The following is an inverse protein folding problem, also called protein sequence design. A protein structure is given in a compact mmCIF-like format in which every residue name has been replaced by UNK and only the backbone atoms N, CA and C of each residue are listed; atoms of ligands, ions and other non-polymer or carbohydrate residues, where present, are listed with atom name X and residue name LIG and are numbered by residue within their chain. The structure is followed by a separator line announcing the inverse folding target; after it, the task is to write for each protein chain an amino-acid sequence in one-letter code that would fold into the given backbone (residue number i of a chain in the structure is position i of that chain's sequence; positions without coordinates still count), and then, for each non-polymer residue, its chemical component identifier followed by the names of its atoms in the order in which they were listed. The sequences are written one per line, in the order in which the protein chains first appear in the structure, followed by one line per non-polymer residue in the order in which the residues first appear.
data_IF_244411847646
#
_entry.id   IF_244411847646
#
_cell.length_a   1.000
_cell.length_b   1.000
_cell.length_c   1.000
_cell.angle_alpha   90.00
_cell.angle_beta   90.00
_cell.angle_gamma   90.00
#
_symmetry.space_group_name_H-M   'P 1'
#
loop_
_entity.id
_entity.type
_entity.pdbx_description
1 polymer ?
#
# COMPACT_ATOMS: atom_id res chain seq x y z
N UNK A 1 -3.09 -10.69 -11.57
CA UNK A 1 -4.40 -10.60 -11.46
C UNK A 1 -4.56 -9.53 -12.72
N UNK A 2 -5.86 -8.93 -13.63
CA UNK A 2 -5.95 -8.48 -14.25
C UNK A 2 -6.89 -7.43 -13.51
N UNK A 3 -6.79 -5.89 -14.20
CA UNK A 3 -6.86 -4.56 -13.13
C UNK A 3 -8.76 -4.75 -12.92
N UNK A 4 -9.60 -5.24 -13.98
CA UNK A 4 -10.87 -5.19 -13.84
C UNK A 4 -11.62 -6.22 -13.38
N UNK A 5 -10.43 -7.48 -12.94
CA UNK A 5 -10.95 -8.56 -11.92
C UNK A 5 -10.38 -7.79 -10.54
N UNK A 6 -9.54 -7.30 -10.15
CA UNK A 6 -9.10 -6.78 -9.28
C UNK A 6 -9.80 -5.60 -8.46
N UNK A 7 -10.70 -4.40 -9.45
CA UNK A 7 -11.66 -3.34 -9.61
C UNK A 7 -12.75 -4.03 -9.03
N UNK A 8 -13.26 -5.19 -9.66
CA UNK A 8 -14.51 -5.55 -9.49
C UNK A 8 -14.92 -6.43 -7.85
N UNK A 9 -13.62 -7.07 -7.57
CA UNK A 9 -13.16 -7.71 -6.59
C UNK A 9 -12.95 -6.80 -5.18
N UNK A 10 -12.64 -5.66 -5.25
CA UNK A 10 -12.47 -4.33 -4.38
C UNK A 10 -13.94 -3.84 -3.95
N UNK A 11 -14.81 -4.06 -5.20
CA UNK A 11 -16.26 -3.38 -5.00
C UNK A 11 -16.87 -4.34 -4.25
N UNK A 12 -16.70 -5.82 -4.40
CA UNK A 12 -17.27 -6.80 -3.64
C UNK A 12 -17.20 -6.99 -2.08
N UNK A 13 -15.59 -6.62 -1.66
CA UNK A 13 -14.96 -7.03 -0.60
C UNK A 13 -15.60 -5.54 0.63
N UNK A 14 -15.51 -3.96 -0.16
CA UNK A 14 -16.20 -2.67 0.28
C UNK A 14 -17.70 -3.01 0.62
N UNK A 15 -18.11 -3.98 -0.46
CA UNK A 15 -20.10 -4.21 0.37
C UNK A 15 -20.10 -4.65 1.07
N UNK A 16 -19.20 -5.48 1.61
CA UNK A 16 -19.64 -6.29 2.89
C UNK A 16 -19.18 -5.00 4.19
N UNK A 17 -18.03 -4.13 4.35
CA UNK A 17 -17.73 -3.41 5.32
C UNK A 17 -18.72 -1.94 5.62
N UNK A 18 -19.26 -2.17 6.99
CA UNK A 18 -19.74 -0.86 7.04
C UNK A 18 -19.34 0.34 6.93
N UNK A 19 -18.26 0.60 7.01
CA UNK A 19 -17.73 1.78 6.40
C UNK A 19 -16.86 2.20 5.36
N UNK A 20 -17.09 1.64 4.34
CA UNK A 20 -16.22 2.26 3.06
C UNK A 20 -15.55 3.36 3.03
N UNK A 21 -16.39 4.27 2.84
CA UNK A 21 -15.46 5.85 2.49
C UNK A 21 -14.05 5.81 3.60
N UNK A 22 -14.24 5.47 4.83
CA UNK A 22 -12.89 5.48 5.96
C UNK A 22 -12.00 4.29 5.39
N UNK A 23 -12.65 2.74 5.01
CA UNK A 23 -12.06 1.52 4.45
C UNK A 23 -10.89 2.04 3.37
N UNK A 24 -11.13 3.08 2.43
CA UNK A 24 -10.64 3.69 1.28
C UNK A 24 -9.58 4.36 1.80
N UNK A 25 -9.81 5.56 2.83
CA UNK A 25 -9.20 6.60 3.63
C UNK A 25 -7.72 5.71 4.40
N UNK A 26 -8.13 4.65 4.49
CA UNK A 26 -6.95 4.05 5.48
C UNK A 26 -6.45 3.35 4.40
N UNK A 27 -7.02 2.35 3.41
CA UNK A 27 -6.16 1.95 2.52
C UNK A 27 -5.04 2.96 1.63
N UNK A 28 -5.87 4.51 1.30
CA UNK A 28 -4.96 4.69 0.28
C UNK A 28 -3.71 5.72 1.27
N UNK A 29 -4.09 5.97 2.81
CA UNK A 29 -3.13 6.42 3.61
C UNK A 29 -2.07 5.11 4.46
N UNK A 30 -2.38 3.87 3.91
CA UNK A 30 -1.61 2.52 4.10
C UNK A 30 -0.36 2.73 3.02
N UNK A 31 -1.04 2.83 1.67
CA UNK A 31 -0.32 2.88 0.22
C UNK A 31 0.67 3.86 0.17
N UNK A 32 -0.12 5.28 0.73
CA UNK A 32 0.93 6.60 0.71
C UNK A 32 2.17 5.93 1.58
N UNK A 33 2.07 5.29 2.82
CA UNK A 33 2.93 5.20 3.66
C UNK A 33 4.10 4.14 2.90
N UNK A 34 3.54 3.05 2.10
CA UNK A 34 4.51 2.43 1.66
C UNK A 34 5.44 3.39 0.82
N UNK A 35 4.65 3.95 -0.22
CA UNK A 35 5.66 4.65 -1.53
C UNK A 35 6.70 5.49 -0.56
N UNK A 36 6.58 6.44 0.30
CA UNK A 36 7.00 6.74 1.46
C UNK A 36 8.23 6.32 1.84
N UNK A 37 7.65 4.88 1.71
CA UNK A 37 8.88 4.12 2.91
C UNK A 37 10.09 3.63 1.76
N UNK A 38 9.54 3.19 0.48
CA UNK A 38 10.29 2.65 -0.64
C UNK A 38 11.13 4.14 -1.09
N UNK A 39 10.63 5.19 -0.88
CA UNK A 39 10.99 6.57 -1.91
C UNK A 39 10.79 6.72 -2.95
N UNK A 40 9.35 6.57 -3.24
CA UNK A 40 8.61 6.58 -4.31
C UNK A 40 8.33 7.89 -4.68
N UNK A 41 7.75 8.45 -3.20
CA UNK A 41 6.99 9.52 -2.77
C UNK A 41 7.46 10.38 -1.72
N UNK A 42 7.34 11.82 -1.73
CA UNK A 42 7.66 12.90 -0.26
C UNK A 42 6.72 12.95 -0.12
N UNK A 43 5.44 12.44 0.17
CA UNK A 43 3.79 13.08 0.39
C UNK A 43 4.04 13.92 1.64
N UNK A 44 5.11 13.55 2.71
CA UNK A 44 4.74 14.44 4.07
C UNK A 44 3.61 14.06 5.05
N UNK A 45 3.46 12.66 4.65
CA UNK A 45 2.54 12.73 5.75
C UNK A 45 2.80 11.88 7.11
N UNK A 46 3.92 11.27 6.62
CA UNK A 46 4.90 10.48 7.60
C UNK A 46 5.92 11.29 8.37
N UNK A 47 6.25 11.14 9.48
CA UNK A 47 7.53 11.57 9.94
C UNK A 47 8.52 11.10 9.66
N UNK A 48 9.52 11.76 9.22
CA UNK A 48 10.78 11.25 8.41
C UNK A 48 11.66 10.77 9.28
N UNK A 49 11.50 10.94 10.41
CA UNK A 49 12.30 10.49 11.49
C UNK A 49 12.50 8.64 11.26
N UNK A 50 10.95 8.55 12.02
CA UNK A 50 9.84 7.55 12.03
C UNK A 50 10.38 6.59 10.74
N UNK A 51 9.88 7.28 9.34
CA UNK A 51 10.38 6.49 8.09
C UNK A 51 11.95 6.03 8.04
N UNK A 52 12.54 6.88 8.69
CA UNK A 52 14.23 6.54 8.59
C UNK A 52 14.74 5.07 9.52
N UNK A 53 13.70 5.19 10.61
CA UNK A 53 13.77 3.86 11.45
C UNK A 53 13.04 2.81 10.66
N UNK A 54 12.03 2.82 10.29
CA UNK A 54 10.78 1.95 9.55
C UNK A 54 11.52 1.37 8.35
N UNK A 55 12.42 2.27 7.82
CA UNK A 55 13.50 1.73 6.39
C UNK A 55 14.36 1.02 7.07
N UNK A 56 15.19 0.79 8.39
CA UNK A 56 16.09 0.10 8.63
C UNK A 56 15.32 -1.34 8.71
N UNK A 57 14.55 -1.42 9.56
CA UNK A 57 13.24 -2.31 9.75
C UNK A 57 12.95 -3.26 8.81
N UNK A 58 12.35 -2.51 7.56
CA UNK A 58 11.61 -3.51 6.38
C UNK A 58 12.94 -3.15 5.37
N UNK A 59 14.36 -3.15 5.30
CA UNK A 59 15.44 -2.70 4.76
C UNK A 59 14.66 -3.94 3.07
N UNK A 60 14.35 -4.68 3.62
CA UNK A 60 14.33 -5.96 2.16
C UNK A 60 13.23 -5.36 1.53
N UNK A 61 12.25 -4.22 1.71
CA UNK A 61 11.08 -4.09 0.75
C UNK A 61 12.39 -2.70 -0.36
N UNK A 62 12.99 -2.20 0.20
CA UNK A 62 13.89 -0.63 -0.76
C UNK A 62 13.76 -1.58 -1.77
N UNK A 63 13.52 -1.65 -3.25
CA UNK A 63 14.75 -2.31 -4.37
C UNK A 63 14.41 -0.57 -5.19
N UNK A 64 15.73 -1.17 -5.87
CA UNK A 64 15.96 -0.02 -6.68
C UNK A 64 16.69 -1.03 -8.30
N UNK A 65 15.86 -0.26 -9.19
CA UNK A 65 16.62 -0.43 -10.39
C UNK A 65 16.35 0.89 -11.22
N UNK A 66 17.95 0.74 -12.18
CA UNK A 66 17.83 2.08 -12.90
C UNK A 66 17.94 3.15 -12.55
N UNK A 67 18.86 3.11 -11.12
CA UNK A 67 18.86 4.31 -9.88
C UNK A 67 16.96 4.62 -9.11
N UNK A 68 16.12 4.14 -9.84
CA UNK A 68 14.96 4.50 -9.55
C UNK A 68 14.40 3.62 -8.39
N UNK A 69 13.06 3.97 -7.66
CA UNK A 69 13.12 2.75 -6.37
C UNK A 69 11.39 2.61 -6.97
N UNK A 70 11.52 0.92 -6.97
CA UNK A 70 10.75 -0.04 -7.43
C UNK A 70 9.32 -0.46 -6.76
N UNK A 71 8.14 -0.05 -7.19
CA UNK A 71 6.86 -0.48 -6.82
C UNK A 71 6.69 -1.83 -6.77
N UNK A 72 6.62 -2.43 -5.32
CA UNK A 72 6.21 -3.94 -5.75
C UNK A 72 4.27 -4.02 -5.63
N UNK A 73 4.02 -4.80 -6.02
CA UNK A 73 2.32 -4.70 -5.66
C UNK A 73 2.32 -5.86 -4.34
N UNK A 74 2.68 -6.87 -4.30
CA UNK A 74 2.42 -7.86 -3.17
C UNK A 74 3.14 -7.50 -2.21
N UNK A 75 4.02 -6.59 -2.02
CA UNK A 75 5.19 -6.26 -0.91
C UNK A 75 4.39 -4.75 -0.52
N UNK A 76 3.49 -4.24 -1.37
CA UNK A 76 2.80 -2.71 -0.84
C UNK A 76 1.64 -3.67 -0.36
N UNK A 77 0.75 -4.56 -0.72
CA UNK A 77 -0.44 -5.51 -0.10
C UNK A 77 -0.14 -5.61 1.11
N UNK A 78 1.26 -6.56 1.55
CA UNK A 78 1.44 -7.17 2.60
C UNK A 78 1.77 -5.87 3.55
N UNK A 79 2.96 -5.06 3.08
CA UNK A 79 3.14 -4.22 4.04
C UNK A 79 2.25 -3.19 4.60
N UNK A 80 0.99 -3.08 4.12
CA UNK A 80 -0.58 -2.34 4.53
C UNK A 80 -1.47 -3.10 5.06
N UNK A 81 -1.28 -4.33 5.53
CA UNK A 81 -1.83 -5.53 5.93
C UNK A 81 -1.21 -5.35 7.11
N UNK A 82 0.44 -5.81 7.25
CA UNK A 82 0.98 -5.91 8.91
C UNK A 82 1.05 -4.49 9.21
N UNK A 83 1.20 -3.67 8.97
CA UNK A 83 1.74 -1.81 9.51
C UNK A 83 0.27 -1.38 9.64
N UNK A 84 -0.93 -1.42 9.19
CA UNK A 84 -1.88 -0.51 9.46
C UNK A 84 -3.36 -1.84 9.85
N UNK A 85 -2.99 -3.00 9.87
CA UNK A 85 -4.13 -4.05 10.36
C UNK A 85 -5.13 -4.20 9.56
N UNK A 86 -4.49 -4.12 8.32
CA UNK A 86 -5.99 -4.00 6.92
C UNK A 86 -6.03 -5.60 6.63
N UNK A 87 -6.85 -5.67 6.32
CA UNK A 87 -7.38 -7.28 5.87
C UNK A 87 -6.52 -7.44 4.28
N UNK A 88 -5.57 -8.61 4.34
CA UNK A 88 -4.50 -8.39 2.85
C UNK A 88 -5.27 -9.08 1.86
N UNK A 89 -6.26 -9.07 1.61
CA UNK A 89 -7.30 -9.40 0.61
C UNK A 89 -7.60 -8.38 -0.02
N UNK A 90 -8.38 -7.29 1.40
CA UNK A 90 -8.95 -5.78 0.26
C UNK A 90 -7.38 -5.03 -0.06
N UNK A 91 -6.17 -5.22 0.76
CA UNK A 91 -5.41 -4.75 -0.10
C UNK A 91 -4.82 -5.05 -1.07
N UNK A 92 -4.56 -6.38 -1.64
CA UNK A 92 -4.09 -7.03 -2.61
C UNK A 92 -5.27 -6.50 -3.43
N UNK A 93 -6.55 -6.20 -3.44
CA UNK A 93 -7.33 -5.94 -4.48
C UNK A 93 -7.05 -4.60 -4.63
N UNK A 94 -7.09 -3.83 -3.72
CA UNK A 94 -7.05 -2.32 -3.77
C UNK A 94 -5.87 -1.70 -4.46
N UNK A 95 -4.66 -2.42 -4.53
CA UNK A 95 -3.43 -2.03 -5.04
C UNK A 95 -2.81 -2.37 -6.67
N UNK A 96 -3.60 -3.65 -6.51
CA UNK A 96 -3.76 -4.34 -8.08
C UNK A 96 -5.10 -3.25 -9.16
N UNK A 97 -5.88 -2.79 -8.03
CA UNK A 97 -7.28 -1.99 -9.19
C UNK A 97 -6.56 -0.63 -9.55
N UNK A 98 -5.74 -0.10 -8.76
CA UNK A 98 -4.84 1.23 -9.45
C UNK A 98 -3.60 0.90 -9.95
N UNK A 99 -3.23 2.30 -10.61
CA UNK A 99 -2.53 2.10 -11.92
C UNK A 99 -1.12 3.20 -10.95
N UNK A 100 -0.12 2.48 -10.92
CA UNK A 100 1.28 3.21 -10.21
C UNK A 100 2.20 3.51 -11.60
#
# INVERSE_FOLDING_TARGET
MNKEKAVRELENLLSKVENQARILEELETAQWHYMDLVGITLSGLFDKSELKKERKEHSHLIKVSDELPVFEDNECAAFMSEQHNLTLNICAAYVYSHKW
#
